data_IF_747274269145
#
_entry.id   IF_747274269145
#
_cell.length_a   1.000
_cell.length_b   1.000
_cell.length_c   1.000
_cell.angle_alpha   90.00
_cell.angle_beta   90.00
_cell.angle_gamma   90.00
#
_symmetry.space_group_name_H-M   'P 1'
#
loop_
_entity.id
_entity.type
_entity.pdbx_description
1 polymer ?
#
# COMPACT_ATOMS: atom_id res chain seq x y z
N UNK A 1 -7.01 -12.71 -22.26
CA UNK A 1 -7.51 -11.44 -21.59
C UNK A 1 -8.40 -10.68 -22.87
N UNK A 2 -8.77 -11.55 -23.93
CA UNK A 2 -9.31 -10.41 -25.00
C UNK A 2 -10.61 -11.60 -24.92
N UNK A 3 -10.88 -12.47 -24.17
CA UNK A 3 -12.68 -13.39 -24.35
C UNK A 3 -13.32 -13.14 -23.52
N UNK A 4 -13.45 -12.39 -22.79
CA UNK A 4 -14.54 -11.57 -21.39
C UNK A 4 -15.53 -10.92 -22.22
N UNK A 5 -16.49 -11.56 -22.31
CA UNK A 5 -18.07 -10.63 -21.96
C UNK A 5 -18.23 -9.40 -21.18
N UNK A 6 -18.56 -8.38 -22.00
CA UNK A 6 -18.96 -7.47 -21.07
C UNK A 6 -19.62 -7.99 -20.06
N UNK A 7 -20.66 -8.39 -19.79
CA UNK A 7 -21.47 -9.00 -18.88
C UNK A 7 -21.05 -9.92 -17.72
N UNK A 8 -19.63 -10.47 -18.08
CA UNK A 8 -18.53 -10.84 -17.23
C UNK A 8 -17.67 -9.92 -16.61
N UNK A 9 -17.31 -8.67 -17.44
CA UNK A 9 -16.92 -7.33 -16.56
C UNK A 9 -17.30 -7.17 -15.87
N UNK A 10 -18.91 -6.69 -15.61
CA UNK A 10 -19.80 -6.24 -15.01
C UNK A 10 -20.01 -7.09 -14.03
N UNK A 11 -19.91 -8.27 -13.79
CA UNK A 11 -19.99 -9.15 -13.19
C UNK A 11 -18.83 -8.91 -11.76
N UNK A 12 -17.38 -9.12 -12.31
CA UNK A 12 -16.32 -8.84 -12.08
C UNK A 12 -16.65 -7.51 -11.01
N UNK A 13 -16.88 -6.61 -11.92
CA UNK A 13 -16.78 -4.83 -10.94
C UNK A 13 -17.61 -5.14 -9.84
N UNK A 14 -19.01 -5.79 -10.04
CA UNK A 14 -19.51 -5.54 -9.11
C UNK A 14 -19.42 -6.56 -7.22
N UNK A 15 -18.77 -7.44 -7.86
CA UNK A 15 -17.93 -8.82 -6.91
C UNK A 15 -16.72 -7.69 -6.11
N UNK A 16 -16.44 -7.10 -7.09
CA UNK A 16 -14.77 -6.52 -6.33
C UNK A 16 -15.44 -4.92 -5.52
N UNK A 17 -16.21 -4.49 -5.78
CA UNK A 17 -16.86 -3.34 -5.19
C UNK A 17 -18.06 -3.84 -3.75
N UNK A 18 -18.59 -5.03 -3.78
CA UNK A 18 -19.45 -5.09 -2.46
C UNK A 18 -18.96 -6.68 -2.41
N UNK A 19 -17.56 -7.50 -2.26
CA UNK A 19 -16.91 -8.79 -2.01
C UNK A 19 -17.80 -9.51 -0.94
N UNK A 20 -18.26 -9.21 0.42
CA UNK A 20 -19.00 -9.26 1.08
C UNK A 20 -20.10 -10.13 1.19
N UNK A 21 -21.01 -9.56 -0.14
CA UNK A 21 -22.32 -9.64 -0.34
C UNK A 21 -21.99 -11.23 -1.21
N UNK A 22 -20.66 -11.47 -1.78
CA UNK A 22 -21.20 -12.45 -2.91
C UNK A 22 -20.21 -13.71 -2.18
N UNK A 23 -20.53 -14.02 -0.44
CA UNK A 23 -19.26 -14.96 0.39
C UNK A 23 -18.01 -14.71 0.48
N UNK A 24 -17.61 -14.00 -0.07
CA UNK A 24 -16.09 -13.70 0.07
C UNK A 24 -15.65 -13.60 1.56
N UNK A 25 -15.23 -14.20 2.42
CA UNK A 25 -14.80 -14.11 3.80
C UNK A 25 -13.85 -12.71 4.29
N UNK A 26 -13.84 -12.09 5.33
CA UNK A 26 -13.45 -11.17 6.03
C UNK A 26 -11.92 -10.90 5.69
N UNK A 27 -11.30 -12.11 6.05
CA UNK A 27 -10.26 -12.16 6.22
C UNK A 27 -8.99 -12.61 4.74
N UNK A 28 -9.79 -12.03 3.98
CA UNK A 28 -9.28 -12.10 2.39
C UNK A 28 -9.42 -10.91 1.99
N UNK A 29 -10.25 -9.75 2.78
CA UNK A 29 -10.09 -8.27 2.09
C UNK A 29 -8.70 -7.75 2.39
N UNK A 30 -8.09 -6.82 1.66
CA UNK A 30 -7.56 -5.86 1.49
C UNK A 30 -7.59 -5.01 3.25
N UNK A 31 -8.25 -4.72 3.02
CA UNK A 31 -8.42 -3.29 4.47
C UNK A 31 -9.50 -3.94 5.34
N UNK A 32 -9.04 -4.80 6.48
CA UNK A 32 -9.92 -4.91 7.69
C UNK A 32 -9.88 -4.29 8.54
N UNK A 33 -11.32 -4.06 9.31
CA UNK A 33 -11.37 -3.22 10.81
C UNK A 33 -11.15 -1.74 10.54
N UNK A 34 -11.34 -0.86 9.28
CA UNK A 34 -10.62 0.14 8.90
C UNK A 34 -10.95 1.63 10.46
N UNK A 35 -10.16 1.92 10.99
CA UNK A 35 -9.99 2.92 12.31
C UNK A 35 -11.02 3.67 12.28
N UNK A 36 -11.46 4.11 10.88
CA UNK A 36 -12.60 5.48 10.88
C UNK A 36 -13.73 5.17 11.05
N UNK A 37 -14.16 4.08 10.33
CA UNK A 37 -15.87 3.32 10.38
C UNK A 37 -15.72 1.99 10.83
N UNK A 38 -14.65 1.35 11.35
CA UNK A 38 -14.96 -0.18 11.71
C UNK A 38 -14.88 -1.43 10.71
N UNK A 39 -15.42 -0.66 9.54
CA UNK A 39 -15.95 -1.82 8.98
C UNK A 39 -14.82 -2.61 7.99
N UNK A 40 -14.71 -3.64 7.24
CA UNK A 40 -14.00 -4.50 6.21
C UNK A 40 -14.31 -4.32 4.60
N UNK A 41 -13.93 -3.93 4.42
CA UNK A 41 -13.40 -3.53 2.99
C UNK A 41 -12.98 -3.74 1.55
N UNK A 42 -13.11 -3.86 0.28
CA UNK A 42 -11.68 -4.17 -0.63
C UNK A 42 -11.88 -2.81 -0.99
N UNK A 43 -10.58 -1.90 -0.74
CA UNK A 43 -10.35 -0.83 -1.49
C UNK A 43 -9.65 -1.29 -2.74
N UNK A 44 -10.06 -0.45 -3.86
CA UNK A 44 -9.29 -0.60 -5.33
C UNK A 44 -9.36 0.54 -5.68
N UNK A 45 -8.24 0.43 -7.00
CA UNK A 45 -7.43 1.61 -7.42
C UNK A 45 -7.47 3.31 -6.59
N UNK A 46 -7.85 4.09 -6.95
CA UNK A 46 -7.38 5.38 -6.53
C UNK A 46 -7.85 5.32 -5.23
N UNK A 47 -8.83 4.78 -4.60
CA UNK A 47 -9.23 4.87 -3.68
C UNK A 47 -8.35 4.08 -2.37
N UNK A 48 -7.38 3.11 -3.05
CA UNK A 48 -6.25 2.97 -2.15
C UNK A 48 -5.07 3.49 -2.08
N UNK A 49 -4.82 4.56 -2.71
CA UNK A 49 -3.59 5.40 -2.92
C UNK A 49 -4.38 6.34 -1.92
N UNK A 50 -5.54 7.05 -2.23
CA UNK A 50 -6.18 8.06 -0.89
C UNK A 50 -6.30 7.38 0.48
N UNK A 51 -6.86 6.10 0.80
CA UNK A 51 -6.64 5.46 1.81
C UNK A 51 -5.38 5.29 2.48
N UNK A 52 -4.05 5.41 1.77
CA UNK A 52 -2.95 5.32 2.71
C UNK A 52 -2.56 6.83 2.53
N UNK A 53 -2.81 7.83 1.98
CA UNK A 53 -2.59 8.87 2.51
C UNK A 53 -2.62 9.26 3.80
N UNK A 54 -4.17 9.01 4.09
CA UNK A 54 -4.51 9.39 4.91
C UNK A 54 -4.01 8.55 6.28
N UNK A 55 -3.70 7.01 6.31
CA UNK A 55 -3.55 6.92 6.87
C UNK A 55 -1.77 6.75 8.04
N UNK A 56 -1.22 7.61 6.44
CA UNK A 56 0.33 8.42 7.06
C UNK A 56 0.16 9.45 7.07
N UNK A 57 -0.98 10.37 7.16
CA UNK A 57 -1.11 11.90 7.40
C UNK A 57 -1.31 11.70 8.80
N UNK A 58 -2.49 10.59 9.18
CA UNK A 58 -2.82 10.18 10.84
C UNK A 58 -1.76 9.94 11.81
N UNK A 59 -0.67 8.87 10.97
CA UNK A 59 0.61 8.43 11.83
C UNK A 59 1.49 9.88 11.97
N UNK A 60 1.66 10.59 11.31
CA UNK A 60 2.53 11.98 10.94
C UNK A 60 1.31 12.47 11.99
N UNK A 61 0.65 12.91 12.40
CA UNK A 61 -0.23 13.95 13.48
C UNK A 61 -0.59 13.34 14.94
N UNK A 62 -0.28 12.49 15.10
CA UNK A 62 -0.28 11.58 16.19
C UNK A 62 1.54 11.35 16.46
N UNK A 63 2.34 12.28 15.71
CA UNK A 63 4.00 11.78 15.99
C UNK A 63 4.29 10.35 16.36
N UNK A 64 3.82 9.48 15.88
CA UNK A 64 3.79 8.22 16.02
C UNK A 64 5.70 7.87 15.64
N UNK A 65 6.48 7.06 16.08
CA UNK A 65 8.22 6.66 15.79
C UNK A 65 7.71 6.56 14.02
N UNK A 66 6.65 5.52 13.98
CA UNK A 66 6.63 5.33 12.43
C UNK A 66 5.66 5.97 11.41
N UNK A 67 5.26 7.01 12.02
CA UNK A 67 4.49 8.32 11.16
C UNK A 67 6.02 9.20 10.79
N UNK A 68 6.54 9.32 11.75
CA UNK A 68 7.54 10.21 12.22
C UNK A 68 9.07 9.73 10.30
N UNK A 69 9.28 8.46 10.82
CA UNK A 69 10.01 7.59 10.07
C UNK A 69 9.23 7.84 8.21
N UNK A 70 8.28 7.86 8.26
CA UNK A 70 7.42 7.73 7.38
C UNK A 70 7.44 9.64 6.34
N UNK A 71 7.61 10.52 7.47
CA UNK A 71 7.65 11.67 7.13
C UNK A 71 9.73 12.16 6.74
N UNK A 72 10.53 11.59 7.16
CA UNK A 72 11.69 11.60 7.09
C UNK A 72 11.76 10.72 5.79
N UNK A 73 11.17 9.55 5.16
CA UNK A 73 11.44 8.95 4.17
C UNK A 73 12.52 7.69 4.44
N UNK A 74 12.34 7.78 5.98
CA UNK A 74 13.35 6.20 6.37
C UNK A 74 12.55 5.09 6.74
N UNK A 75 13.11 4.05 6.63
CA UNK A 75 13.02 2.64 6.58
C UNK A 75 11.97 2.43 7.89
N UNK A 76 10.41 2.02 8.01
CA UNK A 76 9.79 1.78 9.18
C UNK A 76 9.86 0.75 9.99
N UNK A 77 10.03 -0.43 9.36
CA UNK A 77 10.23 -2.06 10.17
C UNK A 77 11.50 -2.32 10.82
N UNK A 78 11.85 -1.06 11.54
CA UNK A 78 13.48 -1.34 12.55
C UNK A 78 14.65 -1.78 11.91
N UNK A 79 14.88 -1.91 10.44
CA UNK A 79 15.45 -2.31 9.69
C UNK A 79 17.32 -1.38 9.94
N UNK A 80 18.45 -1.88 10.36
CA UNK A 80 19.16 -1.50 10.23
C UNK A 80 19.98 -0.56 8.77
N UNK A 81 19.98 0.57 9.30
CA UNK A 81 20.61 1.97 8.21
C UNK A 81 21.18 2.02 8.04
N UNK A 82 22.84 1.07 9.05
CA UNK A 82 24.20 1.51 8.61
C UNK A 82 24.65 1.37 7.45
N UNK A 83 24.32 0.09 6.54
CA UNK A 83 24.83 -0.62 5.54
C UNK A 83 23.49 -0.66 4.42
N UNK A 84 22.16 -0.90 4.62
CA UNK A 84 21.18 -1.34 4.03
C UNK A 84 20.97 0.23 3.26
N UNK A 85 19.57 0.33 2.45
CA UNK A 85 19.55 1.28 1.71
C UNK A 85 20.19 2.75 1.52
N UNK A 86 21.41 2.44 1.12
CA UNK A 86 22.12 3.37 0.48
C UNK A 86 22.37 3.66 -1.17
N UNK A 87 22.10 4.65 -1.54
CA UNK A 87 22.14 5.25 -3.04
C UNK A 87 23.35 5.41 -3.59
N UNK A 88 23.85 4.89 -4.84
CA UNK A 88 24.94 4.94 -5.01
C UNK A 88 26.15 3.87 -5.41
N UNK A 89 26.37 3.34 -6.46
CA UNK A 89 27.20 2.28 -6.22
C UNK A 89 28.56 2.42 -5.46
N UNK A 90 28.96 0.95 -4.87
CA UNK A 90 30.25 0.95 -4.53
C UNK A 90 31.19 1.56 -5.19
N UNK A 91 32.38 2.38 -5.03
CA UNK A 91 32.93 2.85 -5.42
C UNK A 91 33.95 2.03 -5.35
N UNK A 92 34.46 0.94 -6.05
CA UNK A 92 35.70 0.12 -6.06
C UNK A 92 36.80 0.60 -6.68
N UNK A 93 36.92 1.02 -7.70
CA UNK A 93 37.62 1.92 -8.48
C UNK A 93 37.52 2.48 -9.64
N UNK A 94 37.47 3.85 -9.38
CA UNK A 94 37.41 4.52 -10.70
C UNK A 94 38.22 4.72 -11.87
N UNK A 95 38.00 4.28 -12.78
CA UNK A 95 38.92 4.54 -14.42
C UNK A 95 38.37 5.72 -14.82
N UNK A 96 39.64 6.55 -15.25
CA UNK A 96 39.42 7.97 -15.57
C UNK A 96 38.53 7.93 -17.08
N UNK A 97 37.19 8.88 -17.05
CA UNK A 97 36.82 8.52 -18.61
C UNK A 97 37.79 8.85 -19.80
N UNK A 98 38.09 8.14 -20.66
CA UNK A 98 38.44 8.79 -21.86
C UNK A 98 37.53 9.25 -22.72
#
# INVERSE_FOLDING_TARGET
>A
AGELTTEELERVVTILQNPTQYKIPSWFLNRQRDITDGKDSQVLSNALDSKYREDLERLKKIRSHRGLRHYWGLRVRGQHTKTTGRRGRTVGVSKKKG
#
